data_IF_818651177808
#
_entry.id   IF_818651177808
#
_cell.length_a   1.000
_cell.length_b   1.000
_cell.length_c   1.000
_cell.angle_alpha   90.00
_cell.angle_beta   90.00
_cell.angle_gamma   90.00
#
_symmetry.space_group_name_H-M   'P 1'
#
loop_
_entity.id
_entity.type
_entity.pdbx_description
1 polymer ?
#
# COMPACT_ATOMS: atom_id res chain seq x y z
N UNK A 1 -10.95 -3.97 -0.83
CA UNK A 1 -11.06 -4.77 -1.32
C UNK A 1 -10.47 -4.15 -3.11
N UNK A 2 -10.77 -3.45 -4.06
CA UNK A 2 -9.67 -2.79 -5.14
C UNK A 2 -7.85 -2.58 -4.07
N UNK A 3 -8.27 -1.89 -3.49
CA UNK A 3 -6.30 -1.43 -3.14
C UNK A 3 -5.83 -2.72 -2.92
N UNK A 4 -6.45 -3.95 -1.52
CA UNK A 4 -6.04 -5.23 -1.58
C UNK A 4 -5.32 -5.95 -2.47
N UNK A 5 -5.66 -6.03 -3.52
CA UNK A 5 -5.42 -6.39 -5.13
C UNK A 5 -4.31 -6.15 -5.81
N UNK A 6 -4.48 -4.63 -5.37
CA UNK A 6 -2.97 -4.13 -6.20
C UNK A 6 -2.29 -4.43 -5.19
N UNK A 7 -1.91 -4.20 -3.60
CA UNK A 7 -0.95 -4.60 -2.76
C UNK A 7 -0.63 -6.30 -3.23
N UNK A 8 -1.49 -6.88 -3.38
CA UNK A 8 -1.35 -7.92 -3.18
C UNK A 8 -0.09 -8.46 -4.47
N UNK A 9 -0.54 -7.72 -5.80
CA UNK A 9 0.03 -8.46 -7.04
C UNK A 9 1.63 -7.45 -6.69
N UNK A 10 2.14 -6.37 -5.91
CA UNK A 10 3.11 -5.51 -5.63
C UNK A 10 3.62 -6.55 -5.10
N UNK A 11 2.79 -7.09 -3.73
CA UNK A 11 3.63 -8.04 -2.65
C UNK A 11 4.16 -9.06 -3.82
N UNK A 12 3.42 -9.67 -4.48
CA UNK A 12 3.77 -11.19 -5.13
C UNK A 12 5.26 -10.37 -6.10
N UNK A 13 5.47 -9.18 -6.76
CA UNK A 13 6.51 -8.73 -7.34
C UNK A 13 7.79 -8.48 -6.61
N UNK A 14 7.22 -8.03 -5.63
CA UNK A 14 8.94 -7.77 -4.94
C UNK A 14 9.71 -9.07 -3.87
N UNK A 15 8.39 -10.09 -3.75
CA UNK A 15 8.79 -11.25 -2.86
C UNK A 15 9.52 -12.46 -3.96
N UNK A 16 8.94 -12.38 -4.90
CA UNK A 16 9.31 -13.07 -5.97
C UNK A 16 10.77 -13.16 -6.72
N UNK A 17 11.46 -11.64 -6.48
CA UNK A 17 12.17 -11.60 -7.09
C UNK A 17 13.46 -12.11 -6.79
N UNK A 18 14.31 -12.67 -7.58
CA UNK A 18 14.75 -11.77 -8.86
C UNK A 18 13.70 -12.69 -9.56
N UNK A 19 12.92 -13.09 -9.91
CA UNK A 19 12.36 -14.21 -11.33
C UNK A 19 10.67 -13.67 -11.84
N UNK A 20 10.62 -12.30 -10.68
CA UNK A 20 9.51 -11.26 -11.59
C UNK A 20 10.39 -9.82 -12.18
N UNK A 21 11.58 -9.74 -12.29
CA UNK A 21 11.68 -8.73 -12.20
C UNK A 21 12.32 -8.98 -14.25
N UNK A 22 12.72 -7.76 -15.09
CA UNK A 22 12.80 -7.89 -16.28
C UNK A 22 13.62 -9.15 -17.17
N UNK A 23 13.79 -10.04 -17.63
CA UNK A 23 14.32 -11.04 -18.17
C UNK A 23 14.09 -12.12 -17.29
N UNK A 24 13.46 -12.41 -16.66
CA UNK A 24 13.46 -13.33 -15.93
C UNK A 24 12.04 -14.28 -15.92
N UNK A 25 11.94 -15.22 -15.87
CA UNK A 25 10.40 -15.88 -15.90
C UNK A 25 8.93 -16.00 -16.01
N UNK A 26 9.32 -15.41 -14.77
CA UNK A 26 7.92 -14.93 -14.07
C UNK A 26 7.59 -13.44 -14.35
N UNK A 27 8.07 -12.70 -15.10
CA UNK A 27 7.71 -10.98 -15.31
C UNK A 27 6.98 -10.73 -16.25
N UNK A 28 6.32 -11.77 -17.25
CA UNK A 28 5.23 -11.87 -17.54
C UNK A 28 3.79 -11.96 -16.89
N UNK A 29 3.99 -11.87 -15.89
CA UNK A 29 2.99 -11.44 -14.95
C UNK A 29 2.79 -9.90 -14.61
N UNK A 30 4.13 -9.35 -14.50
CA UNK A 30 4.48 -8.23 -13.95
C UNK A 30 5.39 -7.14 -15.02
N UNK A 31 4.73 -7.30 -16.19
CA UNK A 31 5.13 -6.60 -17.74
C UNK A 31 4.86 -4.81 -17.33
N UNK A 32 4.08 -4.48 -16.17
CA UNK A 32 4.11 -2.91 -16.17
C UNK A 32 5.18 -2.51 -15.15
N UNK A 33 5.98 -3.43 -14.83
CA UNK A 33 7.24 -3.19 -13.78
C UNK A 33 8.36 -3.03 -14.71
N UNK A 34 8.33 -3.24 -16.03
CA UNK A 34 9.60 -2.81 -17.11
C UNK A 34 9.75 -1.39 -16.55
N UNK A 35 8.93 -0.08 -16.91
CA UNK A 35 8.85 0.73 -17.48
C UNK A 35 8.98 0.77 -15.45
N UNK A 36 8.70 0.60 -15.10
CA UNK A 36 8.33 1.30 -13.08
C UNK A 36 9.69 1.32 -12.43
N UNK A 37 10.52 0.46 -12.48
CA UNK A 37 11.69 -0.08 -12.06
C UNK A 37 12.94 0.79 -12.51
N UNK A 38 13.02 1.75 -14.02
CA UNK A 38 13.48 2.33 -14.35
C UNK A 38 13.60 3.95 -13.98
N UNK A 39 12.22 3.78 -13.05
CA UNK A 39 11.44 5.43 -12.76
C UNK A 39 11.90 5.16 -11.05
N UNK A 40 12.34 3.76 -10.39
CA UNK A 40 12.32 3.90 -9.19
C UNK A 40 12.95 2.12 -9.10
N UNK A 41 14.05 2.74 -8.77
CA UNK A 41 15.07 1.58 -8.83
C UNK A 41 15.28 1.08 -8.00
N UNK A 42 14.59 1.25 -6.73
CA UNK A 42 14.70 0.71 -5.56
C UNK A 42 13.97 -0.99 -5.52
N UNK A 43 13.12 -1.30 -6.53
CA UNK A 43 12.24 -1.89 -6.30
C UNK A 43 12.92 -3.33 -7.64
N UNK A 44 14.06 -2.82 -8.38
CA UNK A 44 14.80 -3.86 -8.80
C UNK A 44 16.29 -4.14 -8.19
N UNK A 45 16.46 -3.07 -7.46
CA UNK A 45 17.41 -3.28 -6.10
C UNK A 45 17.47 -4.08 -5.38
N UNK A 46 18.02 -5.26 -5.51
CA UNK A 46 18.50 -6.52 -4.15
C UNK A 46 18.68 -6.89 -2.99
N UNK A 47 20.00 -5.12 -2.68
CA UNK A 47 20.58 -5.01 -1.75
C UNK A 47 19.70 -3.75 -1.28
N UNK A 48 18.72 -3.10 -1.43
CA UNK A 48 17.27 -1.80 -0.52
C UNK A 48 16.13 -3.62 0.02
N UNK A 49 16.26 -4.03 1.38
CA UNK A 49 15.46 -4.52 1.87
C UNK A 49 14.03 -3.70 2.35
N UNK A 50 14.34 -1.96 2.12
CA UNK A 50 13.23 -1.18 2.47
C UNK A 50 11.55 -2.13 2.21
N UNK A 51 12.02 -2.03 0.76
CA UNK A 51 10.84 -2.17 -0.37
C UNK A 51 10.50 -3.34 -0.11
N UNK A 52 11.02 -4.54 0.14
CA UNK A 52 10.56 -6.18 0.77
C UNK A 52 10.00 -5.92 1.96
N UNK A 53 10.83 -4.85 3.08
CA UNK A 53 9.68 -4.72 4.13
C UNK A 53 8.42 -4.22 4.04
N UNK A 54 8.39 -3.06 2.90
CA UNK A 54 6.89 -2.38 2.94
C UNK A 54 6.09 -3.87 2.30
N UNK A 55 6.56 -5.00 1.51
CA UNK A 55 5.91 -6.33 1.25
C UNK A 55 5.23 -7.07 2.23
N UNK A 56 6.20 -7.09 3.30
CA UNK A 56 5.66 -7.92 4.46
C UNK A 56 4.42 -6.58 5.35
N UNK A 57 4.35 -5.63 5.18
CA UNK A 57 3.31 -4.93 5.49
C UNK A 57 2.09 -4.91 4.54
N UNK A 58 2.10 -4.59 3.53
CA UNK A 58 0.94 -5.27 2.51
C UNK A 58 0.34 -6.55 2.77
N UNK A 59 1.35 -7.37 3.02
CA UNK A 59 0.52 -9.06 3.84
C UNK A 59 -0.57 -9.01 4.98
N UNK A 60 0.25 -8.09 5.79
CA UNK A 60 -0.77 -7.62 7.04
C UNK A 60 -1.63 -7.00 7.36
N UNK A 61 -1.91 -5.99 6.39
CA UNK A 61 -2.80 -5.38 5.68
C UNK A 61 -4.22 -6.00 5.14
N UNK A 62 -3.47 -7.02 4.05
CA UNK A 62 -4.10 -7.90 3.44
C UNK A 62 -5.06 -8.80 4.37
N UNK A 63 -4.11 -9.30 5.42
CA UNK A 63 -4.99 -10.20 6.23
C UNK A 63 -5.73 -9.30 7.53
N UNK A 64 -5.50 -8.33 7.52
CA UNK A 64 -6.28 -7.43 8.47
C UNK A 64 -8.05 -7.03 7.51
N UNK A 65 -7.69 -6.70 6.09
CA UNK A 65 -8.52 -6.59 5.50
C UNK A 65 -9.95 -7.55 5.30
N UNK A 66 -9.53 -8.75 5.00
CA UNK A 66 -9.97 -9.81 4.62
C UNK A 66 -10.68 -10.45 5.63
N UNK A 67 -9.81 -10.23 7.37
CA UNK A 67 -10.48 -10.76 8.31
C UNK A 67 -11.59 -9.72 9.20
N UNK A 68 -11.67 -8.21 8.55
CA UNK A 68 -12.51 -7.33 8.91
C UNK A 68 -13.36 -7.89 7.77
N UNK A 69 -12.93 -7.91 6.79
CA UNK A 69 -14.34 -7.79 5.56
C UNK A 69 -15.30 -9.12 6.11
N UNK A 70 -14.66 -10.39 6.62
CA UNK A 70 -15.19 -11.24 7.18
C UNK A 70 -16.26 -11.47 8.17
N UNK A 71 -15.15 -10.43 9.55
CA UNK A 71 -16.01 -10.04 10.58
C UNK A 71 -16.94 -9.21 10.71
N UNK A 72 -17.04 -8.49 8.87
CA UNK A 72 -18.47 -7.38 9.52
C UNK A 72 -19.56 -8.24 8.33
N UNK A 73 -19.18 -9.26 7.68
CA UNK A 73 -20.19 -9.78 6.73
C UNK A 73 -20.75 -11.40 7.78
N UNK A 74 -20.27 -11.67 9.03
CA UNK A 74 -20.68 -12.87 9.62
C UNK A 74 -21.67 -12.47 10.86
N UNK A 75 -21.76 -11.24 11.25
CA UNK A 75 -22.46 -11.40 12.14
C UNK A 75 -23.24 -9.58 12.24
N UNK A 76 -24.60 -9.85 12.55
CA UNK A 76 -25.43 -9.12 12.51
C UNK A 76 -24.84 -7.86 13.95
N UNK A 77 -23.93 -7.52 14.63
CA UNK A 77 -23.80 -7.11 15.84
C UNK A 77 -22.17 -6.80 15.51
N UNK A 78 -20.77 -7.32 14.44
CA UNK A 78 -19.89 -7.80 14.67
C UNK A 78 -19.33 -5.73 14.00
N UNK A 79 -19.93 -4.92 13.73
CA UNK A 79 -19.75 -3.88 12.78
C UNK A 79 -18.59 -3.25 13.66
N UNK A 80 -18.43 -2.74 15.19
CA UNK A 80 -17.85 -2.12 15.88
C UNK A 80 -16.20 -2.64 15.32
N UNK A 81 -15.83 -3.82 15.99
CA UNK A 81 -14.84 -4.19 15.84
C UNK A 81 -14.09 -4.41 14.76
N UNK A 82 -15.16 -4.69 13.43
CA UNK A 82 -14.88 -5.00 12.09
C UNK A 82 -14.36 -3.41 11.91
N UNK A 83 -15.24 -2.36 11.86
CA UNK A 83 -14.69 -1.27 11.46
C UNK A 83 -13.56 -0.90 11.80
N UNK A 84 -13.26 -1.45 13.35
CA UNK A 84 -11.92 -0.61 14.14
C UNK A 84 -10.44 -0.96 13.36
N UNK A 85 -10.96 -2.59 12.91
CA UNK A 85 -9.46 -3.20 12.04
C UNK A 85 -10.00 -2.88 10.58
N UNK A 86 -10.52 -2.89 9.90
CA UNK A 86 -10.39 -1.78 8.71
C UNK A 86 -9.86 -0.49 8.37
N UNK A 87 -10.03 0.29 10.16
CA UNK A 87 -9.57 1.61 10.34
C UNK A 87 -8.30 1.61 10.19
N UNK A 88 -8.11 0.40 11.07
CA UNK A 88 -6.48 0.25 11.54
C UNK A 88 -5.41 -0.07 10.28
N UNK A 89 -6.32 -0.63 9.09
CA UNK A 89 -5.54 -0.99 7.99
C UNK A 89 -5.49 0.09 7.23
N UNK A 90 -6.37 1.38 7.30
CA UNK A 90 -6.37 2.21 6.18
C UNK A 90 -4.93 3.33 6.95
N UNK A 91 -5.50 3.08 8.12
CA UNK A 91 -3.86 4.18 8.72
C UNK A 91 -2.77 3.66 8.53
N UNK A 92 -2.50 2.50 8.84
CA UNK A 92 -1.87 1.75 8.49
C UNK A 92 -0.49 2.19 7.34
N UNK A 93 -1.58 1.89 5.63
CA UNK A 93 -1.40 2.04 4.70
C UNK A 93 -0.50 3.53 3.98
N UNK A 94 -1.81 4.46 5.17
CA UNK A 94 -1.40 5.65 4.72
C UNK A 94 0.50 6.08 5.25
N UNK A 95 0.63 5.46 6.43
CA UNK A 95 1.53 5.60 7.61
C UNK A 95 2.81 5.24 6.55
N UNK A 96 2.43 4.16 6.18
CA UNK A 96 3.82 3.27 5.11
C UNK A 96 4.39 4.13 3.90
N UNK A 97 3.03 4.74 4.07
CA UNK A 97 3.50 5.45 2.16
C UNK A 97 3.81 6.34 2.49
N UNK A 98 3.76 7.54 3.83
CA UNK A 98 4.65 8.35 4.21
C UNK A 98 5.40 8.11 4.58
N UNK A 99 6.17 6.96 5.24
CA UNK A 99 7.23 6.64 5.22
C UNK A 99 8.41 5.98 4.40
N UNK A 100 8.03 5.71 3.57
CA UNK A 100 8.43 5.25 1.78
C UNK A 100 9.16 6.59 1.28
N UNK A 101 8.09 7.80 1.00
CA UNK A 101 7.83 8.97 0.52
C UNK A 101 9.59 9.61 1.46
N UNK A 102 9.27 9.54 3.33
CA UNK A 102 10.34 10.26 3.62
C UNK A 102 11.61 9.57 3.76
N UNK A 103 11.53 8.14 3.59
CA UNK A 103 12.95 7.40 3.31
C UNK A 103 13.63 7.81 1.85
N UNK A 104 12.96 8.05 0.87
CA UNK A 104 13.61 8.23 -0.16
C UNK A 104 13.60 10.01 -0.08
N UNK A 105 13.42 10.89 0.34
CA UNK A 105 13.53 12.31 0.68
C UNK A 105 14.71 12.22 1.49
N UNK A 106 14.62 11.76 2.53
CA UNK A 106 15.77 11.20 3.07
C UNK A 106 17.39 10.89 2.78
N UNK A 107 17.01 9.59 1.62
CA UNK A 107 17.73 9.04 0.94
C UNK A 107 18.58 10.03 -0.02
N UNK A 108 18.17 11.48 -0.32
CA UNK A 108 18.32 12.26 -0.95
C UNK A 108 17.98 11.50 -2.45
N UNK A 109 16.95 11.29 -2.73
CA UNK A 109 16.48 11.03 -3.92
C UNK A 109 17.55 9.57 -5.10
N UNK A 110 17.78 9.02 -3.74
CA UNK A 110 19.08 8.18 -4.65
C UNK A 110 18.20 6.81 -5.16
N UNK A 111 16.99 6.44 -5.38
CA UNK A 111 16.60 5.62 -6.05
C UNK A 111 15.48 6.22 -7.47
N UNK A 112 14.83 7.52 -6.85
CA UNK A 112 13.96 7.52 -7.94
C UNK A 112 14.57 8.46 -8.84
N UNK A 113 14.78 8.00 -10.09
CA UNK A 113 15.41 8.74 -11.18
C UNK A 113 14.51 9.61 -12.09
N UNK A 114 14.66 10.38 -12.17
CA UNK A 114 14.10 11.40 -13.25
C UNK A 114 14.65 11.46 -14.77
N UNK A 115 14.45 10.63 -15.12
CA UNK A 115 15.05 9.67 -16.80
C UNK A 115 13.30 10.80 -17.73
N UNK A 116 12.40 10.84 -16.84
CA UNK A 116 11.58 11.67 -17.85
C UNK A 116 10.69 12.41 -16.62
N UNK A 117 10.24 13.67 -16.58
CA UNK A 117 9.37 14.16 -15.57
C UNK A 117 7.91 13.58 -15.69
N UNK A 118 7.32 13.74 -16.98
CA UNK A 118 6.48 12.58 -17.54
C UNK A 118 6.15 11.60 -16.65
N UNK A 119 7.34 9.93 -17.15
CA UNK A 119 7.37 9.40 -16.59
C UNK A 119 7.41 9.24 -14.57
N UNK A 120 8.36 10.38 -14.08
CA UNK A 120 8.25 10.41 -12.98
C UNK A 120 7.16 10.95 -12.30
N UNK A 121 6.42 11.89 -13.18
CA UNK A 121 4.93 12.58 -12.32
C UNK A 121 3.85 11.48 -11.97
N UNK A 122 3.81 10.31 -13.59
CA UNK A 122 2.87 9.70 -13.56
C UNK A 122 2.90 7.97 -13.00
N UNK A 123 4.20 7.70 -12.80
CA UNK A 123 4.55 6.54 -12.45
C UNK A 123 5.30 6.72 -10.51
N UNK A 124 5.64 7.99 -10.31
CA UNK A 124 5.79 7.40 -9.22
C UNK A 124 5.08 8.50 -8.26
N UNK A 125 4.85 10.14 -8.51
CA UNK A 125 3.85 11.21 -7.79
C UNK A 125 2.79 10.78 -8.09
N UNK A 126 1.69 10.46 -8.85
CA UNK A 126 0.74 10.27 -9.12
C UNK A 126 0.40 9.10 -8.00
N UNK A 127 0.80 8.02 -8.28
CA UNK A 127 0.30 6.33 -7.65
C UNK A 127 0.51 6.77 -5.95
N UNK A 128 1.73 7.28 -5.77
CA UNK A 128 2.06 7.37 -4.09
C UNK A 128 1.52 8.47 -3.70
N UNK A 129 0.79 9.88 -4.30
CA UNK A 129 0.19 10.62 -4.43
C UNK A 129 -1.44 10.40 -3.70
N UNK A 130 -2.01 9.10 -4.42
CA UNK A 130 -2.74 8.60 -4.54
C UNK A 130 -3.13 8.12 -3.32
N UNK A 131 -1.96 6.84 -2.78
CA UNK A 131 -2.12 5.78 -1.74
C UNK A 131 -1.44 7.31 -0.14
N UNK A 132 -1.66 8.36 -0.35
CA UNK A 132 -1.35 9.01 0.59
C UNK A 132 -3.26 9.54 1.06
N UNK A 133 -3.54 10.49 -0.39
CA UNK A 133 -5.25 11.39 -0.22
C UNK A 133 -5.82 9.75 -0.08
N UNK A 134 -6.04 9.04 -0.55
CA UNK A 134 -7.75 8.26 -0.33
C UNK A 134 -7.65 7.51 1.34
N UNK A 135 -6.11 6.84 1.51
CA UNK A 135 -6.36 6.96 2.96
C UNK A 135 -6.27 7.66 3.54
N UNK A 136 -5.90 8.57 3.57
CA UNK A 136 -6.14 10.47 4.22
C UNK A 136 -7.60 10.58 4.52
N UNK A 137 -8.21 10.82 3.43
CA UNK A 137 -9.50 11.06 3.27
C UNK A 137 -10.55 10.45 4.55
N UNK A 138 -10.32 8.92 3.67
CA UNK A 138 -10.85 7.72 4.58
C UNK A 138 -10.95 7.89 6.06
N UNK A 139 -9.52 8.02 6.29
CA UNK A 139 -9.03 7.81 7.87
C UNK A 139 -9.21 9.13 8.76
N UNK A 140 -10.11 10.61 8.14
CA UNK A 140 -10.94 11.33 8.49
C UNK A 140 -11.62 11.04 8.99
N UNK A 141 -12.58 10.92 7.70
CA UNK A 141 -14.09 10.32 7.93
C UNK A 141 -14.64 9.31 8.83
N UNK A 142 -13.26 8.36 8.60
CA UNK A 142 -13.90 6.78 9.34
C UNK A 142 -13.53 7.14 11.08
N UNK A 143 -12.49 7.79 11.05
CA UNK A 143 -12.16 8.05 12.08
C UNK A 143 -13.46 9.04 12.98
N UNK A 144 -14.30 10.26 12.38
CA UNK A 144 -15.13 10.37 12.69
C UNK A 144 -16.29 9.78 12.95
N UNK A 145 -16.52 9.41 12.25
CA UNK A 145 -17.76 7.95 12.43
C UNK A 145 -17.79 7.32 13.57
N UNK A 146 -16.53 6.97 13.95
CA UNK A 146 -16.18 5.56 14.73
C UNK A 146 -15.74 6.89 16.32
N UNK A 147 -15.81 7.75 16.39
CA UNK A 147 -15.87 9.29 17.47
C UNK A 147 -17.09 9.42 18.25
N UNK A 148 -18.40 9.43 16.55
CA UNK A 148 -19.94 10.11 16.90
C UNK A 148 -20.22 9.56 18.25
N UNK A 149 -20.53 10.63 19.16
CA UNK A 149 -21.81 10.58 20.27
C UNK A 149 -22.96 9.58 20.23
N UNK A 150 -23.42 9.57 18.53
CA UNK A 150 -24.50 8.46 17.94
C UNK A 150 -23.99 7.33 18.34
N UNK A 151 -22.85 6.61 18.07
CA UNK A 151 -22.26 5.46 18.30
C UNK A 151 -21.90 5.25 19.58
N UNK A 152 -21.01 6.52 20.05
CA UNK A 152 -20.51 6.06 21.45
C UNK A 152 -21.82 5.65 22.71
N UNK A 153 -23.06 6.09 22.18
CA UNK A 153 -24.28 5.82 23.29
C UNK A 153 -25.08 4.34 22.89
N UNK A 154 -24.57 3.45 21.85
CA UNK A 154 -25.38 2.37 21.35
C UNK A 154 -24.63 1.28 22.30
N UNK A 155 -23.95 1.26 22.86
CA UNK A 155 -22.83 0.25 23.43
C UNK A 155 -23.85 0.68 25.09
#
# INVERSE_FOLDING_TARGET
VVATLLCAWDTAFLLLRPDSLPGHSLHHFFTPYTLYVTVDTSWADMDDDFVVAQAWMNVVEMVMVAVGVLWYCKSARAGRGAEVLLFASVVMTFSKTVLFMAKEGLGGWSHVKQTSMMDFVTLWVLPNGAWILFPGIMMLQWGAALASPERLKSD
#
